data_IF_980511281703
#
_entry.id   IF_980511281703
#
_cell.length_a   1.000
_cell.length_b   1.000
_cell.length_c   1.000
_cell.angle_alpha   90.00
_cell.angle_beta   90.00
_cell.angle_gamma   90.00
#
_symmetry.space_group_name_H-M   'P 1'
#
loop_
_entity.id
_entity.type
_entity.pdbx_description
1 polymer ?
#
# COMPACT_ATOMS: atom_id res chain seq x y z
N UNK A 1 15.05 33.23 31.01
CA UNK A 1 15.99 32.79 30.09
C UNK A 1 14.83 31.58 29.15
N UNK A 2 14.34 32.44 27.97
CA UNK A 2 13.48 31.32 27.31
C UNK A 2 13.62 30.70 26.72
N UNK A 3 13.07 29.25 26.59
CA UNK A 3 13.32 28.11 25.82
C UNK A 3 13.37 28.54 24.14
N UNK A 4 13.95 27.94 23.22
CA UNK A 4 13.07 27.97 21.62
C UNK A 4 12.64 27.45 21.44
N UNK A 5 10.88 27.42 21.05
CA UNK A 5 10.15 27.02 20.52
C UNK A 5 10.86 25.76 19.21
N UNK A 6 10.07 24.99 19.10
CA UNK A 6 10.31 23.37 18.48
C UNK A 6 9.70 24.86 16.61
N UNK A 7 10.18 24.51 15.79
CA UNK A 7 9.29 25.06 14.50
C UNK A 7 8.46 24.32 14.18
N UNK A 8 7.42 24.46 13.99
CA UNK A 8 6.31 24.12 13.75
C UNK A 8 6.48 23.34 12.45
N UNK A 9 6.07 22.46 12.17
CA UNK A 9 6.39 21.36 10.93
C UNK A 9 5.43 22.03 9.74
N UNK A 10 5.93 22.27 8.84
CA UNK A 10 4.72 23.94 7.64
C UNK A 10 4.88 22.58 6.78
N UNK A 11 3.32 22.09 7.17
CA UNK A 11 2.37 21.83 5.83
C UNK A 11 2.34 21.97 4.82
N UNK A 12 1.77 21.16 3.51
CA UNK A 12 2.40 20.92 2.88
C UNK A 12 1.87 22.65 2.14
N UNK A 13 2.34 23.49 2.02
CA UNK A 13 2.93 24.64 1.14
C UNK A 13 1.93 24.51 -0.44
N UNK A 14 0.67 24.00 -0.73
CA UNK A 14 -0.22 24.37 -2.15
C UNK A 14 -1.37 23.25 -1.59
N UNK A 15 -2.01 24.17 -1.58
CA UNK A 15 -3.41 23.23 -1.72
C UNK A 15 -3.92 21.85 -2.93
N UNK A 16 -2.64 21.31 -2.91
CA UNK A 16 -2.70 19.73 -3.82
C UNK A 16 -3.64 18.69 -2.78
N UNK A 17 -4.45 18.05 -3.08
CA UNK A 17 -4.90 16.59 -2.33
C UNK A 17 -3.97 15.75 -2.08
N UNK A 18 -3.84 15.54 -0.98
CA UNK A 18 -3.36 14.47 0.08
C UNK A 18 -4.11 12.97 -0.59
N UNK A 19 -3.26 11.62 -0.76
CA UNK A 19 -4.03 10.85 -1.45
C UNK A 19 -3.32 9.92 -0.28
N UNK A 20 -3.89 8.88 1.19
CA UNK A 20 -3.35 8.41 1.24
C UNK A 20 -3.72 7.20 0.07
N UNK A 21 -2.73 6.37 -0.43
CA UNK A 21 -2.88 5.00 -1.17
C UNK A 21 -3.04 3.89 -0.64
N UNK A 22 -3.27 3.35 0.48
CA UNK A 22 -3.09 2.28 1.28
C UNK A 22 -3.54 2.20 2.80
N UNK A 23 -5.27 1.91 2.62
CA UNK A 23 -6.15 2.07 4.02
C UNK A 23 -6.97 0.90 4.08
N UNK A 24 -7.43 -0.16 5.16
CA UNK A 24 -8.37 -0.87 5.14
C UNK A 24 -9.47 -0.53 6.09
N UNK A 25 -10.88 -1.29 5.61
CA UNK A 25 -11.85 -1.43 6.92
C UNK A 25 -11.82 -2.89 6.75
N UNK A 26 -12.88 -2.95 7.91
CA UNK A 26 -13.54 -4.23 8.20
C UNK A 26 -14.36 -4.37 9.46
N UNK A 27 -15.76 -5.00 9.19
CA UNK A 27 -16.82 -4.93 10.17
C UNK A 27 -16.62 -6.92 10.54
N UNK A 28 -16.13 -7.31 11.49
CA UNK A 28 -16.15 -8.33 12.25
C UNK A 28 -17.56 -9.16 12.07
N UNK A 29 -18.64 -8.26 12.33
CA UNK A 29 -19.80 -8.61 12.32
C UNK A 29 -20.39 -9.22 11.44
N UNK A 30 -19.88 -8.55 10.15
CA UNK A 30 -20.23 -8.81 8.56
C UNK A 30 -19.40 -10.17 8.33
N UNK A 31 -18.06 -9.72 8.35
CA UNK A 31 -16.47 -11.00 7.93
C UNK A 31 -15.59 -11.21 9.20
N UNK A 32 -15.46 -12.20 9.07
CA UNK A 32 -14.10 -12.63 9.90
C UNK A 32 -12.93 -12.15 9.14
N UNK A 33 -11.90 -11.82 10.09
CA UNK A 33 -10.58 -11.58 9.57
C UNK A 33 -9.88 -12.53 10.31
N UNK A 34 -9.35 -13.57 9.45
CA UNK A 34 -8.98 -15.03 10.37
C UNK A 34 -7.49 -14.62 11.17
N UNK A 35 -6.76 -13.65 10.09
CA UNK A 35 -5.51 -12.83 10.29
C UNK A 35 -5.02 -12.33 11.64
N UNK A 36 -6.14 -11.46 12.13
CA UNK A 36 -6.36 -10.85 13.00
C UNK A 36 -6.14 -11.47 14.39
N UNK A 37 -6.18 -12.98 14.73
CA UNK A 37 -6.32 -13.97 15.50
C UNK A 37 -4.93 -15.07 15.33
N UNK A 38 -4.04 -14.69 14.30
CA UNK A 38 -2.73 -15.35 14.09
C UNK A 38 -1.51 -15.17 15.11
N UNK A 39 -1.83 -13.69 15.57
CA UNK A 39 -0.80 -12.99 16.34
C UNK A 39 -1.51 -12.56 17.34
N UNK A 40 -1.41 -12.45 18.73
CA UNK A 40 -1.84 -11.58 20.06
C UNK A 40 -1.47 -10.38 20.40
N UNK A 41 -0.59 -10.23 19.36
CA UNK A 41 0.16 -8.46 19.36
C UNK A 41 -1.15 -7.74 18.40
N UNK A 42 -1.75 -8.64 17.37
CA UNK A 42 -3.02 -7.98 16.55
C UNK A 42 -4.37 -7.66 17.91
N UNK A 43 -4.05 -8.28 19.12
CA UNK A 43 -5.40 -7.72 19.45
C UNK A 43 -6.09 -6.52 19.50
N UNK A 44 -5.40 -5.32 19.42
CA UNK A 44 -5.99 -3.92 19.45
C UNK A 44 -6.79 -3.86 17.93
N UNK A 45 -5.94 -4.68 17.11
CA UNK A 45 -6.92 -4.63 15.72
C UNK A 45 -8.39 -5.97 15.44
N UNK A 46 -8.40 -6.26 16.96
CA UNK A 46 -9.96 -7.00 17.16
C UNK A 46 -11.08 -6.57 17.13
N UNK A 47 -11.39 -4.97 16.22
CA UNK A 47 -12.64 -4.23 16.39
C UNK A 47 -13.17 -3.81 14.62
N UNK A 48 -13.92 -4.03 15.07
CA UNK A 48 -14.98 -3.04 13.50
C UNK A 48 -13.70 -1.61 13.08
N UNK A 49 -13.54 -0.94 11.97
CA UNK A 49 -13.08 -0.14 11.56
C UNK A 49 -13.59 0.23 10.53
N UNK A 50 -14.10 1.35 9.82
CA UNK A 50 -14.78 2.28 9.54
C UNK A 50 -14.45 3.75 8.53
N UNK A 51 -14.81 3.90 7.70
CA UNK A 51 -14.68 5.19 6.94
C UNK A 51 -15.40 6.24 7.97
N UNK A 52 -15.89 5.98 8.84
CA UNK A 52 -16.05 7.39 9.93
C UNK A 52 -15.03 7.46 10.77
N UNK A 53 -14.08 6.21 10.84
CA UNK A 53 -13.27 6.34 12.38
C UNK A 53 -12.28 6.60 11.28
N UNK A 54 -11.90 6.53 10.00
CA UNK A 54 -10.64 7.51 9.04
C UNK A 54 -11.29 8.55 9.27
N UNK A 55 -11.84 9.21 8.88
CA UNK A 55 -12.22 10.50 8.48
C UNK A 55 -12.19 11.36 8.84
N UNK A 56 -11.91 11.63 10.79
CA UNK A 56 -11.31 12.97 11.28
C UNK A 56 -9.68 13.09 11.47
N UNK A 57 -9.32 11.64 11.08
CA UNK A 57 -8.04 11.23 11.54
C UNK A 57 -7.31 11.63 10.31
N UNK A 58 -7.79 11.67 9.28
CA UNK A 58 -7.63 12.25 7.63
C UNK A 58 -7.73 13.34 7.52
N UNK A 59 -8.83 13.69 7.66
CA UNK A 59 -8.79 15.67 7.70
C UNK A 59 -7.74 16.17 8.51
N UNK A 60 -7.32 15.61 9.65
CA UNK A 60 -6.13 16.13 10.46
C UNK A 60 -4.92 16.12 10.26
N UNK A 61 -4.77 14.68 9.33
CA UNK A 61 -3.39 14.43 8.09
C UNK A 61 -3.43 15.53 7.20
N UNK A 62 -4.14 16.09 6.65
CA UNK A 62 -4.55 16.56 5.53
C UNK A 62 -4.48 16.13 4.40
N UNK A 63 -5.08 14.86 4.34
CA UNK A 63 -5.90 13.37 3.45
C UNK A 63 -6.57 13.75 2.95
N UNK A 64 -7.06 13.84 1.86
CA UNK A 64 -8.70 14.30 0.96
C UNK A 64 -9.12 13.23 0.78
N UNK A 65 -8.18 12.08 0.03
CA UNK A 65 -9.09 10.65 -0.68
C UNK A 65 -7.89 9.49 0.01
N UNK A 66 -8.46 8.70 -0.56
CA UNK A 66 -8.11 7.24 -0.02
C UNK A 66 -8.07 6.37 -0.64
N UNK A 67 -7.10 5.24 -0.90
CA UNK A 67 -7.70 4.11 -1.43
C UNK A 67 -7.56 2.81 -0.82
N UNK A 68 -9.06 1.98 -0.90
CA UNK A 68 -9.27 1.17 0.50
C UNK A 68 -8.66 -0.44 -0.42
N UNK A 69 -7.95 -1.42 0.29
CA UNK A 69 -7.35 -1.92 0.14
C UNK A 69 -8.08 -3.29 0.46
N UNK A 70 -8.30 -4.51 0.24
CA UNK A 70 -8.55 -5.42 0.41
C UNK A 70 -7.88 -6.18 1.82
N UNK A 71 -8.81 -7.10 2.83
CA UNK A 71 -7.74 -7.50 3.56
C UNK A 71 -7.83 -9.26 3.58
N UNK A 72 -8.68 -9.86 3.17
CA UNK A 72 -8.93 -11.17 2.99
C UNK A 72 -8.96 -11.70 1.52
N UNK A 73 -8.99 -13.01 1.50
CA UNK A 73 -9.06 -13.73 0.20
C UNK A 73 -10.60 -13.87 -0.27
N UNK A 74 -11.43 -13.18 0.07
CA UNK A 74 -13.01 -13.91 0.22
C UNK A 74 -13.96 -12.98 -1.15
N UNK A 75 -14.33 -13.85 -1.83
CA UNK A 75 -15.20 -12.86 -3.05
C UNK A 75 -16.48 -11.32 -2.54
N UNK A 76 -17.18 -11.89 -1.65
CA UNK A 76 -17.63 -10.76 -0.68
C UNK A 76 -17.09 -9.87 -0.25
N UNK A 77 -15.82 -9.91 -0.06
CA UNK A 77 -15.09 -7.99 0.66
C UNK A 77 -15.13 -7.27 -0.66
N UNK A 78 -14.87 -7.51 -1.44
CA UNK A 78 -14.39 -6.63 -2.78
C UNK A 78 -15.80 -5.43 -2.45
N UNK A 79 -17.18 -6.35 -2.98
CA UNK A 79 -17.98 -5.74 -3.17
C UNK A 79 -18.96 -4.55 -1.84
N UNK A 80 -18.23 -4.93 -0.74
CA UNK A 80 -18.40 -4.59 0.37
C UNK A 80 -17.80 -3.30 0.51
N UNK A 81 -16.09 -3.28 0.13
CA UNK A 81 -15.54 -1.89 -0.36
C UNK A 81 -16.02 -1.29 -1.18
N UNK A 82 -16.52 -1.64 -2.31
CA UNK A 82 -16.90 -0.98 -3.91
C UNK A 82 -18.19 -0.40 -3.14
N UNK A 83 -19.02 -0.93 -2.09
CA UNK A 83 -20.55 -0.42 -1.51
C UNK A 83 -19.93 1.01 -0.66
N UNK A 84 -18.85 1.34 -0.09
CA UNK A 84 -18.31 2.14 0.83
C UNK A 84 -17.43 3.17 -0.05
N UNK A 85 -17.34 2.90 -1.14
CA UNK A 85 -16.97 3.86 -2.29
C UNK A 85 -17.58 4.60 -2.94
N UNK A 86 -19.13 3.86 -3.09
CA UNK A 86 -20.29 4.38 -3.62
C UNK A 86 -21.14 5.63 -3.40
N UNK A 87 -20.42 5.48 -1.99
CA UNK A 87 -21.38 6.95 -1.28
C UNK A 87 -20.40 8.37 -0.83
N UNK A 88 -20.94 9.43 -0.61
CA UNK A 88 -20.21 10.40 -0.69
C UNK A 88 -18.69 10.26 0.54
N UNK A 89 -17.77 10.35 0.57
CA UNK A 89 -16.38 9.98 1.29
C UNK A 89 -15.15 10.02 0.77
N UNK A 90 -14.56 9.44 1.83
CA UNK A 90 -12.68 9.69 1.31
C UNK A 90 -12.38 8.72 0.51
N UNK A 91 -12.90 7.62 0.24
CA UNK A 91 -12.19 6.86 -0.67
C UNK A 91 -12.57 6.96 -2.26
N UNK A 92 -11.83 6.83 -2.67
CA UNK A 92 -11.21 7.41 -4.47
C UNK A 92 -11.40 6.12 -5.18
N UNK A 93 -10.62 5.28 -4.50
CA UNK A 93 -10.37 4.25 -5.13
C UNK A 93 -10.63 2.54 -4.04
N UNK A 94 -10.47 1.66 -4.55
CA UNK A 94 -10.84 -0.14 -4.59
C UNK A 94 -9.79 -0.81 -5.25
N UNK A 95 -8.88 -1.63 -4.38
CA UNK A 95 -8.03 -2.76 -4.57
C UNK A 95 -8.69 -3.93 -3.96
N UNK A 96 -9.49 -4.56 -4.76
CA UNK A 96 -10.51 -5.79 -4.13
C UNK A 96 -9.29 -7.09 -4.50
N UNK A 97 -10.21 -8.41 -4.08
CA UNK A 97 -9.87 -9.48 -4.76
C UNK A 97 -10.23 -9.97 -5.32
N UNK A 98 -9.91 -10.77 -6.14
CA UNK A 98 -10.47 -12.04 -6.94
C UNK A 98 -9.36 -13.23 -7.27
N UNK A 99 -9.83 -14.54 -7.21
CA UNK A 99 -9.11 -15.71 -7.45
C UNK A 99 -8.61 -15.75 -9.03
N UNK A 100 -7.07 -15.58 -8.81
CA UNK A 100 -6.35 -15.17 -10.22
C UNK A 100 -6.26 -16.87 -10.95
N UNK A 101 -6.21 -17.36 -9.92
CA UNK A 101 -6.21 -18.77 -10.50
C UNK A 101 -7.09 -19.79 -10.84
N UNK A 102 -8.61 -18.75 -10.81
CA UNK A 102 -9.84 -19.23 -11.69
C UNK A 102 -9.72 -18.70 -13.05
N UNK A 103 -10.30 -19.89 -14.09
CA UNK A 103 -10.38 -19.73 -15.77
C UNK A 103 -11.30 -18.31 -15.82
N UNK A 104 -12.69 -18.19 -14.86
CA UNK A 104 -13.69 -17.57 -15.03
C UNK A 104 -12.73 -15.80 -14.30
N UNK A 105 -11.81 -15.64 -13.75
CA UNK A 105 -11.50 -14.33 -13.28
C UNK A 105 -11.86 -13.24 -14.25
N UNK A 106 -12.24 -13.38 -15.54
CA UNK A 106 -12.19 -12.14 -16.31
C UNK A 106 -13.69 -11.76 -16.29
N UNK A 107 -14.65 -12.66 -15.50
CA UNK A 107 -16.05 -12.44 -15.76
C UNK A 107 -16.24 -11.87 -14.93
N UNK A 108 -15.65 -12.30 -13.10
CA UNK A 108 -15.54 -11.51 -12.16
C UNK A 108 -14.89 -10.77 -12.09
N UNK A 109 -14.18 -10.10 -12.34
CA UNK A 109 -13.89 -8.55 -12.72
C UNK A 109 -14.87 -7.54 -13.31
N UNK A 110 -15.44 -8.28 -14.49
CA UNK A 110 -16.92 -8.16 -15.23
C UNK A 110 -17.71 -7.34 -14.40
N UNK A 111 -18.10 -8.78 -13.77
CA UNK A 111 -19.51 -8.45 -13.06
C UNK A 111 -18.88 -7.56 -11.49
N UNK A 112 -18.18 -6.91 -11.33
CA UNK A 112 -17.72 -6.52 -10.19
C UNK A 112 -17.92 -5.04 -10.16
N UNK A 113 -17.35 -4.81 -11.30
CA UNK A 113 -17.81 -2.61 -12.05
C UNK A 113 -19.16 -2.74 -12.86
N UNK A 114 -19.48 -3.91 -12.83
CA UNK A 114 -21.18 -3.42 -12.58
C UNK A 114 -21.84 -2.80 -11.22
N UNK A 115 -21.16 -3.54 -9.87
CA UNK A 115 -21.71 -3.13 -8.82
C UNK A 115 -21.97 -1.24 -8.46
N UNK A 116 -22.97 -1.20 -7.38
CA UNK A 116 -22.18 0.32 -7.12
C UNK A 116 -21.21 0.40 -6.23
N UNK A 117 -20.50 1.06 -6.81
CA UNK A 117 -18.93 2.05 -6.57
C UNK A 117 -18.04 0.84 -7.21
N UNK A 118 -18.11 0.21 -8.52
CA UNK A 118 -17.34 -0.07 -9.70
C UNK A 118 -16.94 0.47 -10.11
N UNK A 119 -16.83 2.01 -10.28
CA UNK A 119 -16.16 2.57 -11.28
C UNK A 119 -14.93 3.05 -10.16
N UNK A 120 -15.40 2.70 -9.04
CA UNK A 120 -13.95 2.69 -8.22
C UNK A 120 -12.89 1.79 -7.89
N UNK A 121 -13.60 0.62 -8.66
CA UNK A 121 -12.38 -0.36 -8.65
C UNK A 121 -11.22 -0.41 -9.50
N UNK A 122 -10.21 0.16 -8.60
CA UNK A 122 -8.85 0.38 -9.16
C UNK A 122 -7.65 -0.38 -9.23
N UNK A 123 -7.60 -1.42 -8.82
CA UNK A 123 -6.82 -2.62 -8.81
C UNK A 123 -7.33 -3.99 -8.53
N UNK A 124 -6.42 -5.29 -7.64
CA UNK A 124 -6.75 -6.40 -7.62
C UNK A 124 -5.14 -6.23 -6.69
N UNK A 125 -5.37 -7.08 -5.18
CA UNK A 125 -4.00 -7.59 -4.66
C UNK A 125 -4.49 -9.43 -4.35
N UNK A 126 -3.69 -10.23 -4.52
CA UNK A 126 -3.70 -11.29 -3.72
C UNK A 126 -2.44 -11.31 -2.72
N UNK A 127 -2.69 -11.45 -1.08
CA UNK A 127 -1.74 -11.78 -0.53
C UNK A 127 -0.56 -12.88 -0.39
N UNK A 128 0.35 -12.61 -1.60
CA UNK A 128 1.39 -13.54 -1.44
C UNK A 128 2.14 -13.67 -0.38
N UNK A 129 2.44 -13.50 0.16
CA UNK A 129 2.61 -13.60 1.67
C UNK A 129 2.18 -14.86 2.67
N UNK A 130 1.10 -15.15 2.08
CA UNK A 130 0.20 -16.51 2.74
C UNK A 130 0.39 -18.23 2.14
N UNK A 131 0.96 -17.63 0.91
CA UNK A 131 1.29 -18.82 -0.10
C UNK A 131 2.50 -19.41 0.41
N UNK A 132 2.41 -20.65 -0.03
CA UNK A 132 4.05 -21.81 0.18
C UNK A 132 5.00 -21.48 -0.48
N UNK A 133 4.53 -21.43 -1.60
CA UNK A 133 5.13 -21.35 -3.16
C UNK A 133 5.69 -19.72 -3.52
N UNK A 134 6.75 -19.81 -3.09
CA UNK A 134 7.93 -18.49 -3.43
C UNK A 134 7.59 -17.65 -5.16
N UNK A 135 7.10 -19.01 -5.72
CA UNK A 135 6.89 -18.56 -6.91
C UNK A 135 5.46 -18.61 -7.81
N UNK A 136 4.51 -18.57 -6.91
CA UNK A 136 2.80 -18.30 -7.18
C UNK A 136 2.89 -17.56 -8.43
N UNK A 137 3.19 -15.94 -8.03
CA UNK A 137 3.01 -15.33 -8.82
C UNK A 137 3.93 -15.09 -10.35
N UNK A 138 4.41 -16.08 -10.70
CA UNK A 138 4.84 -16.62 -12.06
C UNK A 138 4.25 -18.10 -12.49
N UNK A 139 3.51 -18.41 -11.68
CA UNK A 139 2.77 -19.76 -11.95
C UNK A 139 1.83 -18.87 -13.23
N UNK A 140 1.67 -20.37 -14.35
CA UNK A 140 1.13 -20.07 -15.55
C UNK A 140 -0.30 -19.90 -15.00
N UNK A 141 -1.09 -19.92 -14.40
CA UNK A 141 -2.72 -20.23 -14.39
C UNK A 141 -2.68 -18.71 -13.29
N UNK A 142 -1.55 -17.83 -12.45
CA UNK A 142 -1.94 -16.60 -12.13
C UNK A 142 -1.09 -16.15 -12.94
N UNK A 143 -0.59 -15.85 -13.36
CA UNK A 143 -0.03 -15.30 -14.93
C UNK A 143 -1.13 -14.97 -15.99
N UNK A 144 -2.52 -15.93 -16.15
CA UNK A 144 -3.31 -15.80 -16.98
C UNK A 144 -4.48 -14.73 -16.05
N UNK A 145 -4.77 -15.09 -14.98
CA UNK A 145 -5.37 -13.70 -13.99
C UNK A 145 -4.65 -12.72 -14.19
N UNK A 146 -3.83 -12.74 -13.59
CA UNK A 146 -2.91 -10.77 -14.20
C UNK A 146 -3.35 -10.47 -15.61
N UNK A 147 -2.78 -11.31 -16.40
CA UNK A 147 -3.14 -10.82 -17.84
C UNK A 147 -4.78 -10.12 -18.22
N UNK A 148 -5.80 -11.02 -17.04
CA UNK A 148 -7.25 -10.57 -17.12
C UNK A 148 -7.32 -9.17 -16.31
N UNK A 149 -6.41 -9.08 -15.27
CA UNK A 149 -6.90 -7.99 -14.38
C UNK A 149 -6.08 -6.83 -15.36
N UNK A 150 -5.10 -6.79 -16.33
CA UNK A 150 -4.22 -5.80 -17.43
C UNK A 150 -5.75 -5.53 -18.23
N UNK A 151 -6.33 -6.75 -19.07
CA UNK A 151 -7.17 -6.29 -19.79
C UNK A 151 -8.22 -5.56 -19.09
N UNK A 152 -8.67 -5.42 -17.90
CA UNK A 152 -9.84 -5.05 -17.28
C UNK A 152 -9.57 -3.65 -16.82
N UNK A 153 -7.93 -3.30 -17.12
CA UNK A 153 -7.46 -1.99 -17.08
C UNK A 153 -6.80 -1.26 -15.55
N UNK A 154 -6.80 -2.57 -14.66
CA UNK A 154 -6.57 -2.28 -13.34
C UNK A 154 -5.46 -2.58 -12.99
N UNK A 155 -4.78 -2.10 -11.81
CA UNK A 155 -3.77 -2.22 -10.92
C UNK A 155 -3.48 -3.99 -10.57
N UNK A 156 -2.68 -3.90 -10.37
CA UNK A 156 -1.91 -5.32 -9.56
C UNK A 156 -1.35 -4.66 -8.42
N UNK A 157 -1.29 -4.78 -7.07
CA UNK A 157 -0.61 -4.77 -5.64
C UNK A 157 -0.34 -6.06 -5.66
N UNK A 158 1.15 -6.04 -5.12
CA UNK A 158 1.89 -6.97 -4.77
C UNK A 158 2.48 -6.58 -3.03
N UNK A 159 1.54 -7.99 -2.02
CA UNK A 159 2.07 -7.92 -1.20
C UNK A 159 2.50 -8.99 -0.59
N UNK A 160 4.15 -9.04 -0.57
CA UNK A 160 5.13 -10.26 -0.24
C UNK A 160 5.94 -9.95 0.81
N UNK A 161 6.49 -11.35 0.97
CA UNK A 161 7.90 -10.96 1.39
C UNK A 161 9.15 -11.07 0.52
N UNK A 162 10.34 -10.87 0.80
CA UNK A 162 11.39 -10.89 0.30
C UNK A 162 11.32 -11.70 -0.79
N UNK A 163 11.30 -13.05 -0.42
CA UNK A 163 11.17 -14.76 -1.06
C UNK A 163 10.19 -14.65 -2.27
N UNK A 164 9.41 -13.95 -2.36
CA UNK A 164 8.08 -13.83 -3.28
C UNK A 164 8.70 -12.70 -4.68
N UNK A 165 9.77 -11.47 -4.29
CA UNK A 165 9.82 -10.82 -4.96
C UNK A 165 10.39 -10.74 -6.32
N UNK A 166 11.18 -12.19 -6.90
CA UNK A 166 11.95 -12.72 -8.01
C UNK A 166 10.78 -13.54 -8.83
N UNK A 167 9.43 -13.77 -8.18
CA UNK A 167 8.32 -14.17 -8.81
C UNK A 167 7.49 -13.11 -9.37
N UNK A 168 7.56 -11.64 -8.61
CA UNK A 168 6.99 -10.86 -8.51
C UNK A 168 7.77 -9.66 -10.21
N UNK A 169 8.98 -9.91 -10.05
CA UNK A 169 10.00 -9.53 -10.98
C UNK A 169 9.54 -10.14 -12.64
N UNK A 170 9.74 -11.74 -12.41
CA UNK A 170 8.98 -12.22 -13.76
C UNK A 170 7.84 -11.89 -14.22
N UNK A 171 6.65 -11.87 -13.33
CA UNK A 171 5.73 -11.35 -13.40
C UNK A 171 5.66 -10.27 -14.66
N UNK A 172 5.90 -9.16 -13.37
CA UNK A 172 5.82 -7.74 -14.43
C UNK A 172 6.94 -7.83 -15.64
N UNK A 173 7.94 -8.90 -15.76
CA UNK A 173 8.59 -8.41 -16.76
C UNK A 173 7.78 -9.29 -18.04
N UNK A 174 6.97 -10.43 -17.85
CA UNK A 174 5.70 -11.03 -18.63
C UNK A 174 4.82 -10.10 -18.87
N UNK A 175 3.92 -9.23 -17.92
CA UNK A 175 3.11 -8.71 -18.20
C UNK A 175 3.50 -6.72 -18.05
N UNK A 176 4.50 -6.22 -19.36
CA UNK A 176 4.75 -5.04 -19.36
C UNK A 176 3.28 -4.38 -19.38
N UNK A 177 1.94 -4.91 -19.86
CA UNK A 177 0.85 -3.73 -20.11
C UNK A 177 0.52 -4.13 -18.72
N UNK A 178 0.19 -4.34 -17.60
CA UNK A 178 -0.25 -4.46 -16.16
C UNK A 178 0.74 -3.37 -15.66
N UNK A 179 -0.06 -2.87 -14.89
CA UNK A 179 0.66 -1.92 -13.50
C UNK A 179 0.80 -2.79 -12.30
N UNK A 180 2.13 -2.83 -12.16
CA UNK A 180 2.29 -3.45 -10.45
C UNK A 180 2.46 -2.37 -9.42
N UNK A 181 2.24 -2.75 -8.45
CA UNK A 181 2.40 -1.79 -7.61
C UNK A 181 2.67 -2.32 -6.26
N UNK A 182 4.53 -2.51 -6.02
CA UNK A 182 4.80 -3.15 -4.90
C UNK A 182 4.74 -2.37 -3.18
N UNK A 183 3.69 -2.69 -2.61
CA UNK A 183 2.93 -3.04 -1.18
C UNK A 183 4.37 -2.38 -0.36
N UNK A 184 4.16 -1.56 0.49
CA UNK A 184 5.09 -1.59 1.74
C UNK A 184 6.76 -1.63 1.58
N UNK A 185 7.12 -1.44 0.35
CA UNK A 185 8.51 -1.53 -0.39
C UNK A 185 9.01 -2.92 -0.56
N UNK A 186 8.04 -3.77 -0.13
CA UNK A 186 8.17 -5.02 -0.88
C UNK A 186 8.73 -5.94 0.86
N UNK A 187 7.90 -5.35 2.01
CA UNK A 187 8.11 -5.64 3.16
C UNK A 187 9.86 -6.26 3.44
N UNK A 188 10.62 -5.10 3.56
CA UNK A 188 12.21 -5.43 3.77
C UNK A 188 12.61 -5.81 5.58
N UNK A 189 13.44 -6.74 6.29
CA UNK A 189 13.96 -6.89 6.81
C UNK A 189 14.59 -5.87 7.94
N UNK A 190 13.64 -5.25 8.33
CA UNK A 190 14.22 -3.83 9.53
C UNK A 190 14.56 -4.16 10.59
N UNK A 191 15.03 -5.39 11.06
CA UNK A 191 15.66 -5.78 12.23
C UNK A 191 17.33 -5.47 11.82
N UNK A 192 17.72 -4.93 13.83
CA UNK A 192 19.01 -4.33 13.47
C UNK A 192 20.04 -5.04 13.01
N UNK A 193 21.18 -4.77 12.41
CA UNK A 193 22.14 -5.16 11.40
C UNK A 193 21.79 -5.40 9.96
N UNK A 194 20.32 -4.90 9.68
CA UNK A 194 19.77 -5.45 8.33
C UNK A 194 19.89 -3.97 8.09
N UNK A 195 20.25 -4.15 6.27
CA UNK A 195 19.78 -2.67 5.55
C UNK A 195 19.96 -2.96 3.96
N UNK A 196 19.61 -2.39 3.12
CA UNK A 196 19.23 -2.09 1.61
C UNK A 196 20.75 -1.98 0.93
N UNK A 197 22.01 -3.24 1.34
CA UNK A 197 23.19 -3.54 1.40
C UNK A 197 23.02 -3.91 -0.21
N UNK A 198 24.13 -3.89 -0.79
CA UNK A 198 24.22 -4.81 -1.71
C UNK A 198 24.35 -5.92 -1.78
N UNK A 199 23.65 -7.07 -2.47
CA UNK A 199 23.76 -8.33 -2.24
C UNK A 199 22.59 -8.92 -1.57
N UNK A 200 21.96 -7.96 -0.35
CA UNK A 200 20.57 -8.70 0.04
C UNK A 200 19.55 -8.77 -1.30
N UNK A 201 18.90 -9.92 -0.58
CA UNK A 201 17.86 -10.18 -1.66
C UNK A 201 16.82 -9.46 -2.00
N UNK A 202 16.37 -8.81 -1.44
CA UNK A 202 15.09 -7.53 -0.92
C UNK A 202 15.73 -6.69 -2.06
N UNK A 203 17.18 -5.76 -1.94
CA UNK A 203 17.62 -4.73 -2.62
C UNK A 203 17.64 -5.17 -3.86
N UNK A 204 18.26 -6.17 -3.81
CA UNK A 204 18.36 -6.85 -5.35
C UNK A 204 17.13 -7.03 -6.13
N UNK A 205 16.24 -7.50 -5.95
CA UNK A 205 14.90 -7.61 -6.22
C UNK A 205 13.78 -6.21 -5.93
N UNK A 206 13.98 -5.07 -5.43
CA UNK A 206 13.71 -3.87 -5.54
C UNK A 206 14.51 -3.18 -6.70
N UNK A 207 15.86 -3.30 -6.67
CA UNK A 207 15.95 -2.95 -7.80
C UNK A 207 15.52 -3.63 -9.19
N UNK A 208 15.56 -4.71 -9.52
CA UNK A 208 15.19 -5.20 -10.42
C UNK A 208 13.57 -4.91 -10.68
N UNK A 209 12.56 -4.72 -10.04
CA UNK A 209 11.48 -4.42 -10.37
C UNK A 209 11.20 -2.70 -10.85
N UNK A 210 12.25 -1.78 -9.99
CA UNK A 210 12.46 -0.79 -10.42
C UNK A 210 12.71 -0.23 -11.55
N UNK A 211 13.86 -1.47 -12.12
CA UNK A 211 14.15 -1.22 -13.85
C UNK A 211 13.01 -1.03 -14.44
N UNK A 212 11.72 -2.39 -14.66
CA UNK A 212 10.87 -2.55 -14.90
C UNK A 212 9.60 -0.54 -15.10
N UNK A 213 9.34 -0.82 -16.27
CA UNK A 213 8.37 0.80 -16.32
C UNK A 213 6.98 0.76 -15.89
N UNK A 214 6.48 -0.45 -16.14
CA UNK A 214 5.30 -0.83 -15.48
C UNK A 214 5.11 -1.01 -13.77
N UNK A 215 6.20 -0.82 -13.29
CA UNK A 215 5.59 -0.90 -11.49
C UNK A 215 6.56 0.21 -10.90
N UNK A 216 5.47 0.69 -9.79
CA UNK A 216 5.64 1.75 -9.07
C UNK A 216 5.79 0.35 -7.23
N UNK A 217 5.35 1.71 -6.29
CA UNK A 217 5.51 1.30 -5.04
C UNK A 217 5.54 1.93 -3.92
N UNK A 218 4.63 1.03 -3.03
CA UNK A 218 4.04 2.14 -1.54
C UNK A 218 5.10 2.30 -0.23
N UNK A 219 5.20 3.55 -0.57
CA UNK A 219 5.51 4.36 1.02
C UNK A 219 4.67 3.90 2.17
N UNK A 220 4.68 2.87 3.01
CA UNK A 220 3.18 2.25 3.85
C UNK A 220 3.82 1.01 4.55
N UNK A 221 2.95 0.70 5.18
CA UNK A 221 3.42 -0.72 6.32
C UNK A 221 4.93 -0.09 6.77
N UNK A 222 5.77 0.32 6.37
CA UNK A 222 6.91 -0.04 7.50
C UNK A 222 6.71 1.58 8.24
N UNK A 223 6.14 2.40 8.28
CA UNK A 223 6.34 3.42 8.85
C UNK A 223 5.49 3.11 10.16
N UNK A 224 4.88 1.81 10.01
CA UNK A 224 3.93 1.38 11.62
C UNK A 224 5.18 0.05 12.31
N UNK A 225 6.33 -0.30 11.76
CA UNK A 225 6.81 -1.32 12.17
C UNK A 225 7.62 -0.47 13.42
N UNK A 226 8.17 -1.42 14.63
CA UNK A 226 8.28 -0.95 15.72
C UNK A 226 9.91 -0.87 15.34
N UNK A 227 10.15 0.08 16.21
CA UNK A 227 11.88 0.37 16.03
C UNK A 227 11.95 -0.20 16.68
N UNK A 228 13.90 -0.49 16.28
CA UNK A 228 14.56 -1.60 17.03
C UNK A 228 14.73 -1.10 18.78
N UNK A 229 14.80 -2.47 19.77
CA UNK A 229 15.25 -2.20 20.98
C UNK A 229 15.87 -0.76 21.19
N UNK A 230 15.45 0.23 22.26
CA UNK A 230 16.62 1.42 22.91
C UNK A 230 15.92 2.36 21.95
N UNK A 231 15.48 2.56 20.56
CA UNK A 231 15.21 3.67 19.97
C UNK A 231 13.60 3.99 20.66
N UNK A 232 13.55 5.46 20.10
CA UNK A 232 12.21 6.38 20.41
C UNK A 232 10.96 5.59 19.25
N UNK A 233 9.94 5.46 20.02
CA UNK A 233 8.93 5.31 18.92
C UNK A 233 8.39 6.16 18.01
N UNK A 234 7.82 6.24 16.56
CA UNK A 234 7.82 7.15 15.82
C UNK A 234 9.36 7.68 15.31
N UNK A 235 10.19 7.53 15.82
CA UNK A 235 11.95 8.29 14.92
C UNK A 235 12.04 7.28 13.37
N UNK A 236 11.70 7.71 12.41
CA UNK A 236 12.68 7.40 11.04
C UNK A 236 13.79 6.92 10.29
N UNK A 237 14.32 7.14 11.95
CA UNK A 237 15.78 6.78 11.78
C UNK A 237 16.12 5.28 10.95
N UNK A 238 15.31 4.19 11.36
CA UNK A 238 15.73 3.05 10.93
C UNK A 238 14.79 2.95 9.90
N UNK A 239 14.35 3.32 9.47
CA UNK A 239 13.43 3.38 7.78
C UNK A 239 13.76 4.28 7.03
N UNK A 240 14.38 5.22 7.30
CA UNK A 240 15.46 5.81 6.40
C UNK A 240 15.90 5.29 5.40
N UNK A 241 16.62 4.72 5.67
CA UNK A 241 17.87 3.89 4.91
C UNK A 241 17.30 3.24 4.01
N UNK A 242 15.54 2.90 3.73
CA UNK A 242 15.18 1.35 2.96
C UNK A 242 14.41 2.69 2.27
N UNK A 243 14.06 3.83 2.64
CA UNK A 243 13.12 4.59 2.39
C UNK A 243 13.81 5.29 1.24
N UNK A 244 15.28 5.93 1.85
CA UNK A 244 16.75 6.75 0.72
C UNK A 244 16.75 5.30 -0.82
N UNK A 245 16.90 4.28 -0.65
CA UNK A 245 17.01 3.04 -1.41
C UNK A 245 15.59 3.10 -2.46
N UNK A 246 14.75 3.04 -2.05
CA UNK A 246 13.89 2.90 -2.75
C UNK A 246 13.07 4.32 -3.25
N UNK A 247 13.68 5.39 -2.88
CA UNK A 247 13.78 6.92 -3.46
C UNK A 247 14.84 6.93 -4.82
N UNK A 248 15.87 6.46 -4.73
CA UNK A 248 16.75 5.97 -5.40
C UNK A 248 16.68 5.19 -6.93
N UNK A 249 15.81 4.52 -6.64
CA UNK A 249 15.78 3.24 -7.64
C UNK A 249 14.42 3.79 -8.68
N UNK A 250 13.34 3.59 -7.89
CA UNK A 250 11.92 4.07 -8.21
C UNK A 250 11.55 5.69 -8.57
N UNK A 251 12.60 6.82 -8.09
CA UNK A 251 12.28 8.03 -8.09
C UNK A 251 10.84 8.78 -7.77
N UNK A 252 10.87 9.56 -7.38
CA UNK A 252 9.66 10.16 -6.56
C UNK A 252 8.38 10.29 -7.22
N UNK A 253 8.25 10.13 -8.92
CA UNK A 253 7.44 9.74 -9.96
C UNK A 253 6.67 8.55 -9.77
N UNK A 254 7.33 7.52 -8.78
CA UNK A 254 7.22 6.00 -9.07
C UNK A 254 6.88 5.53 -7.56
N UNK A 255 7.11 6.76 -6.20
CA UNK A 255 6.27 6.44 -5.40
C UNK A 255 5.50 6.45 -4.55
N UNK A 256 4.61 6.51 -4.23
CA UNK A 256 3.10 6.77 -3.21
C UNK A 256 3.14 6.31 -1.96
N UNK A 257 2.53 7.37 -1.09
CA UNK A 257 2.23 7.53 0.64
C UNK A 257 1.10 6.54 0.54
N UNK A 258 1.08 6.07 1.46
CA UNK A 258 -0.06 5.03 1.98
C UNK A 258 0.59 4.77 3.22
N UNK A 259 -1.03 5.11 4.61
CA UNK A 259 -0.74 4.62 5.92
C UNK A 259 -0.90 3.26 6.16
N UNK A 260 -1.10 2.19 5.92
CA UNK A 260 -1.63 1.12 6.20
C UNK A 260 -2.29 1.07 7.71
N UNK A 261 -3.64 1.91 7.41
CA UNK A 261 -4.17 2.30 8.24
C UNK A 261 -5.15 1.09 8.25
N UNK A 262 -5.91 0.05 9.52
CA UNK A 262 -5.50 0.15 11.04
C UNK A 262 -4.20 -0.16 11.31
N UNK A 263 -3.48 -1.08 10.81
CA UNK A 263 -2.86 -1.94 11.13
C UNK A 263 -1.52 -1.29 11.44
N UNK A 264 -0.71 -0.09 11.28
CA UNK A 264 -0.31 1.09 11.60
C UNK A 264 -0.19 1.49 12.99
N UNK A 265 -1.52 1.54 13.26
CA UNK A 265 -2.15 1.46 14.98
C UNK A 265 -0.94 0.97 16.08
N UNK A 266 -0.55 -0.30 15.54
CA UNK A 266 -0.01 -1.32 16.72
C UNK A 266 1.18 -0.24 17.12
N UNK A 267 2.03 0.47 15.82
CA UNK A 267 2.91 0.83 16.56
C UNK A 267 3.15 2.61 16.43
N UNK A 268 2.12 3.15 15.70
CA UNK A 268 2.16 4.65 15.34
C UNK A 268 0.94 5.23 15.24
N UNK A 269 0.38 6.48 15.63
CA UNK A 269 -0.85 7.03 15.22
C UNK A 269 -1.06 7.64 13.85
N UNK A 270 -2.13 7.51 13.18
CA UNK A 270 -2.10 8.10 11.70
C UNK A 270 -1.40 9.07 11.42
N UNK A 271 -1.74 10.39 12.72
CA UNK A 271 -0.75 11.34 12.58
C UNK A 271 0.58 11.13 12.82
N UNK A 272 1.26 10.45 13.56
CA UNK A 272 2.56 10.35 13.36
C UNK A 272 3.20 9.33 12.13
N UNK A 273 2.53 8.66 11.60
CA UNK A 273 2.78 8.18 10.24
C UNK A 273 3.15 9.13 8.96
N UNK A 274 1.48 9.80 8.98
CA UNK A 274 1.91 10.94 7.70
C UNK A 274 2.78 11.92 8.34
N UNK A 275 3.22 12.19 9.48
CA UNK A 275 4.75 13.40 9.75
C UNK A 275 5.89 12.40 9.57
N UNK A 276 5.90 11.39 9.77
CA UNK A 276 7.16 10.32 9.43
C UNK A 276 6.89 10.53 7.91
N UNK A 277 5.98 10.39 6.86
CA UNK A 277 6.29 10.08 5.22
C UNK A 277 6.55 12.00 4.99
N UNK A 278 5.63 12.98 5.39
CA UNK A 278 6.21 14.60 5.69
C UNK A 278 8.21 14.41 5.85
N UNK A 279 8.65 13.66 6.76
CA UNK A 279 9.67 14.04 7.44
C UNK A 279 10.86 13.19 6.58
N UNK A 280 10.39 11.95 5.84
CA UNK A 280 11.27 11.74 4.95
C UNK A 280 11.08 12.36 3.62
N UNK A 281 10.52 13.06 3.25
CA UNK A 281 10.48 13.57 2.43
C UNK A 281 10.79 15.17 2.09
N UNK A 282 10.85 15.50 3.29
CA UNK A 282 11.29 17.09 3.49
C UNK A 282 12.58 17.41 2.34
N UNK A 283 13.48 16.85 2.09
CA UNK A 283 14.38 16.96 1.37
C UNK A 283 14.40 17.26 -0.53
N UNK A 284 13.09 16.59 -0.83
CA UNK A 284 12.13 16.95 -1.97
C UNK A 284 11.93 18.10 -2.27
N UNK A 285 11.72 18.76 -3.44
CA UNK A 285 11.07 19.93 -3.92
C UNK A 285 9.62 19.53 -4.00
N UNK A 286 9.07 20.48 -4.34
CA UNK A 286 7.50 20.44 -4.00
C UNK A 286 6.82 19.26 -4.91
N UNK A 287 7.25 19.44 -6.47
CA UNK A 287 6.93 18.36 -7.01
C UNK A 287 6.65 17.56 -7.18
N UNK A 288 7.70 16.73 -6.34
CA UNK A 288 8.61 15.27 -5.84
C UNK A 288 7.89 15.00 -4.58
N UNK A 289 7.33 15.67 -3.73
CA UNK A 289 6.88 15.58 -2.40
C UNK A 289 4.83 15.00 -3.38
N UNK A 290 4.38 16.36 -3.91
CA UNK A 290 3.19 16.27 -4.93
C UNK A 290 3.24 14.96 -5.79
N UNK A 291 3.98 14.65 -6.32
CA UNK A 291 4.29 13.07 -7.16
C UNK A 291 3.93 12.18 -6.07
N UNK A 292 4.61 12.10 -4.32
CA UNK A 292 4.82 10.90 -3.56
C UNK A 292 3.13 10.91 -2.75
N UNK A 293 2.71 12.57 -2.78
CA UNK A 293 1.61 12.35 -1.81
C UNK A 293 0.22 12.19 -3.03
N UNK A 294 0.35 12.42 -3.78
CA UNK A 294 -0.68 12.79 -4.49
C UNK A 294 -0.98 11.89 -6.04
N UNK A 295 0.11 12.22 -7.07
CA UNK A 295 -0.06 11.90 -8.64
C UNK A 295 0.38 11.14 -9.10
N UNK A 296 1.08 10.18 -8.34
CA UNK A 296 1.40 8.76 -8.39
C UNK A 296 0.31 7.69 -8.70
N UNK A 297 -0.50 8.03 -7.53
CA UNK A 297 -1.65 7.50 -6.61
C UNK A 297 -2.84 7.83 -7.75
N UNK A 298 -2.97 8.78 -8.17
CA UNK A 298 -3.73 9.45 -9.15
C UNK A 298 -3.51 8.39 -10.28
N UNK A 299 -2.10 8.63 -11.06
CA UNK A 299 -2.25 7.79 -12.38
C UNK A 299 -2.25 6.71 -12.26
N UNK A 300 -1.96 5.73 -11.25
CA UNK A 300 -1.60 4.21 -11.11
C UNK A 300 -2.74 3.71 -10.66
N UNK A 301 -3.77 4.36 -10.11
CA UNK A 301 -5.08 3.82 -10.11
C UNK A 301 -6.46 4.31 -10.67
N UNK A 302 -6.32 5.44 -11.62
CA UNK A 302 -6.91 6.22 -12.30
C UNK A 302 -8.19 7.09 -11.23
N UNK A 303 -7.84 7.55 -10.30
CA UNK A 303 -8.46 8.22 -9.50
C UNK A 303 -9.21 9.56 -10.47
N UNK A 304 -10.52 9.73 -10.13
CA UNK A 304 -10.79 11.41 -10.50
C UNK A 304 -10.44 12.48 -9.89
#
# INVERSE_FOLDING_TARGET
MTTPGAPAAAGPATGAPVIDAHQHFWDLSARDQPWLRSDPALAPLLRNFSPADLAPLAAAGGVTATVAVQTVTEPGETPELLALAAGPGLVAGVVGWADLTAPGVADVLAALRELPGGDHLAGIRHPVLIEPDPDWLARPDVLRGLAAVAAAGLAYDIVGEPRHLPAAVTAATRLPQLTFVLDHLGNPDMRPGRGPAAGEPWAGAVTRLAALPNTTAKLSGILGVPPPPGTTSGTVGHIRPYYDFALSEFGPNRLMFGSDWPPCTLEASYAQVCAAARSLTAGLSNAEREAIFSRTARRTYRLG
#
